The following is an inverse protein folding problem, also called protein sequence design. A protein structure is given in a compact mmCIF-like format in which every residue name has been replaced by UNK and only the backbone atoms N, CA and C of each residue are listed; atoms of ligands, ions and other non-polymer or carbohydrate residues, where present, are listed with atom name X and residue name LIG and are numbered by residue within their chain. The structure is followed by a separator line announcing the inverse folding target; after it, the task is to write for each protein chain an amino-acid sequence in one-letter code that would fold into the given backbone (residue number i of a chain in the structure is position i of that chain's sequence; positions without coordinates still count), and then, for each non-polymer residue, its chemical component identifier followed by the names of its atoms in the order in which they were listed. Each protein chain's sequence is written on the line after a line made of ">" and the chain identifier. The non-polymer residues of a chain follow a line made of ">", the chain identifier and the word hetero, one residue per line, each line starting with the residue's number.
data_IF_246231160695
#
_entry.id   IF_246231160695
#
_cell.length_a   1.000
_cell.length_b   1.000
_cell.length_c   1.000
_cell.angle_alpha   90.00
_cell.angle_beta   90.00
_cell.angle_gamma   90.00
#
_symmetry.space_group_name_H-M   'P 1'
#
loop_
_entity.id
_entity.type
_entity.pdbx_description
1 polymer ?
#
# COMPACT_ATOMS: atom_id res chain seq x y z
N UNK A 1 -9.35 -2.14 -13.22
CA UNK A 1 -10.65 -2.93 -13.06
C UNK A 1 -11.61 -3.28 -14.57
N UNK A 2 -10.75 -3.41 -15.84
CA UNK A 2 -11.54 -3.31 -16.94
C UNK A 2 -11.55 -4.76 -17.13
N UNK A 3 -11.02 -5.61 -16.85
CA UNK A 3 -10.90 -6.93 -17.21
C UNK A 3 -10.97 -8.10 -16.25
N UNK A 4 -11.45 -7.42 -15.17
CA UNK A 4 -12.59 -8.69 -14.21
C UNK A 4 -14.46 -8.00 -13.42
N UNK A 5 -14.26 -7.53 -15.12
CA UNK A 5 -15.56 -7.69 -15.13
C UNK A 5 -16.40 -8.79 -14.42
N UNK A 6 -17.81 -8.81 -13.78
CA UNK A 6 -18.91 -9.72 -13.58
C UNK A 6 -19.38 -10.41 -14.47
N UNK A 7 -19.63 -11.42 -15.09
CA UNK A 7 -19.64 -12.18 -16.11
C UNK A 7 -18.90 -13.05 -16.72
N UNK A 8 -17.24 -12.90 -16.51
CA UNK A 8 -16.82 -13.48 -17.63
C UNK A 8 -16.25 -14.98 -16.96
N UNK A 9 -16.66 -15.89 -17.88
CA UNK A 9 -15.82 -17.41 -17.21
C UNK A 9 -14.55 -18.00 -17.77
N UNK A 10 -13.83 -17.03 -18.16
CA UNK A 10 -12.66 -17.07 -18.76
C UNK A 10 -11.66 -16.68 -17.79
N UNK A 11 -10.75 -17.27 -17.19
CA UNK A 11 -9.66 -17.21 -16.46
C UNK A 11 -8.71 -16.13 -16.94
N UNK A 12 -8.60 -14.61 -16.06
CA UNK A 12 -7.65 -13.10 -16.72
C UNK A 12 -6.31 -13.52 -16.39
N UNK A 13 -5.49 -13.71 -17.15
CA UNK A 13 -4.10 -13.64 -16.09
C UNK A 13 -3.37 -11.60 -16.69
N UNK A 14 -3.00 -11.14 -15.71
CA UNK A 14 -2.74 -10.06 -15.33
C UNK A 14 -1.04 -10.01 -15.34
N UNK A 15 -0.12 -9.91 -16.21
CA UNK A 15 0.98 -9.89 -16.32
C UNK A 15 2.05 -8.46 -15.86
N UNK A 16 2.43 -8.01 -15.00
CA UNK A 16 2.87 -6.61 -14.56
C UNK A 16 4.72 -7.02 -15.05
N UNK A 17 5.01 -7.00 -16.04
CA UNK A 17 6.66 -6.72 -16.48
C UNK A 17 7.18 -5.34 -15.26
N UNK A 18 7.80 -5.80 -14.56
CA UNK A 18 8.57 -4.63 -13.71
C UNK A 18 10.23 -4.64 -14.54
N UNK A 19 11.03 -3.48 -14.67
CA UNK A 19 12.00 -3.54 -15.28
C UNK A 19 13.09 -3.38 -13.67
N UNK A 20 14.29 -4.07 -13.29
CA UNK A 20 15.13 -4.03 -12.21
C UNK A 20 16.05 -2.62 -12.62
N UNK A 21 15.72 -1.91 -11.52
CA UNK A 21 17.02 -0.66 -11.29
C UNK A 21 16.24 0.52 -11.62
N UNK A 22 15.18 0.15 -12.32
CA UNK A 22 13.84 0.93 -12.68
C UNK A 22 13.22 1.88 -11.91
N UNK A 23 12.48 3.17 -12.49
CA UNK A 23 11.80 3.96 -11.39
C UNK A 23 10.46 3.13 -11.26
N UNK A 24 10.15 2.12 -11.73
CA UNK A 24 8.91 1.24 -11.53
C UNK A 24 9.01 0.36 -10.55
N UNK A 25 10.14 0.10 -10.19
CA UNK A 25 10.94 -0.54 -8.68
C UNK A 25 10.59 -0.03 -7.66
N UNK A 26 10.91 1.40 -7.86
CA UNK A 26 10.84 2.35 -6.88
C UNK A 26 9.50 2.63 -6.73
N UNK A 27 8.30 2.88 -7.61
CA UNK A 27 7.09 3.24 -7.74
C UNK A 27 6.43 2.12 -6.80
N UNK A 28 6.67 0.91 -7.33
CA UNK A 28 6.21 0.15 -6.48
C UNK A 28 6.35 -0.19 -5.10
N UNK A 29 7.88 -0.28 -4.51
CA UNK A 29 7.94 -0.04 -3.34
C UNK A 29 7.71 1.00 -2.35
N UNK A 30 7.13 2.45 -3.08
CA UNK A 30 6.37 3.66 -2.79
C UNK A 30 5.16 2.39 -2.21
N UNK A 31 4.75 2.03 -3.39
CA UNK A 31 3.11 1.96 -2.93
C UNK A 31 2.74 1.14 -1.97
N UNK A 32 3.68 0.12 -2.13
CA UNK A 32 3.93 -1.03 -0.83
C UNK A 32 4.04 -0.38 0.74
N UNK A 33 5.10 0.49 0.85
CA UNK A 33 5.09 1.09 2.17
C UNK A 33 3.70 2.37 2.42
N UNK A 34 3.35 2.86 1.09
CA UNK A 34 1.82 3.34 1.20
C UNK A 34 0.39 2.74 2.02
N UNK A 35 0.43 1.57 1.10
CA UNK A 35 -0.74 0.41 1.84
C UNK A 35 -0.23 -0.05 3.03
N UNK A 36 1.25 -0.24 3.52
CA UNK A 36 1.08 -0.93 4.85
C UNK A 36 0.96 0.11 5.70
N UNK A 37 1.15 1.34 5.62
CA UNK A 37 0.40 2.68 6.49
C UNK A 37 -0.63 2.56 6.91
N UNK A 38 -1.29 2.27 5.39
CA UNK A 38 -2.40 2.43 5.22
C UNK A 38 -3.36 1.24 6.27
N UNK A 39 -2.83 0.23 5.93
CA UNK A 39 -3.15 -0.90 6.27
C UNK A 39 -3.27 -1.22 8.38
N UNK A 40 -1.59 -0.64 8.52
CA UNK A 40 -1.54 -0.24 9.87
C UNK A 40 -2.55 0.62 10.66
N UNK A 41 -3.50 1.34 10.06
CA UNK A 41 -4.21 3.00 10.45
C UNK A 41 -5.34 2.56 10.68
N UNK A 42 -6.24 1.37 9.41
CA UNK A 42 -7.38 0.62 9.75
C UNK A 42 -7.31 -0.65 10.83
N UNK A 43 -5.86 -0.65 10.94
CA UNK A 43 -6.18 -1.85 11.71
C UNK A 43 -5.86 -1.08 13.19
N UNK A 44 -6.28 -0.13 13.36
CA UNK A 44 -6.39 0.66 14.64
C UNK A 44 -8.03 0.57 15.89
N UNK A 45 -7.31 -1.23 16.11
CA UNK A 45 -8.10 -1.48 17.29
C UNK A 45 -7.09 -1.70 18.70
N UNK A 46 -7.44 -0.20 19.04
CA UNK A 46 -6.79 0.52 20.40
C UNK A 46 -5.33 -0.04 21.00
N UNK A 47 -4.64 -0.72 20.19
CA UNK A 47 -3.43 -1.72 20.41
C UNK A 47 -2.24 -0.80 19.44
N UNK A 48 -2.26 -0.25 18.48
CA UNK A 48 -1.88 0.29 17.40
C UNK A 48 -1.47 1.90 18.19
N UNK A 49 -2.02 2.50 19.06
CA UNK A 49 -2.16 3.72 19.76
C UNK A 49 -1.01 3.70 20.49
N UNK A 50 -0.86 2.23 21.53
CA UNK A 50 0.03 2.39 22.69
C UNK A 50 1.19 1.94 21.80
N UNK A 51 1.70 1.62 20.60
CA UNK A 51 2.64 1.39 19.76
C UNK A 51 3.59 2.74 19.44
N UNK A 52 2.79 3.55 18.76
CA UNK A 52 3.34 4.59 18.45
C UNK A 52 3.77 5.30 18.95
N UNK A 53 5.20 5.39 19.08
CA UNK A 53 6.37 6.25 19.73
C UNK A 53 5.90 7.40 19.12
N UNK A 54 6.77 8.98 20.07
CA UNK A 54 6.05 9.88 19.74
C UNK A 54 7.07 10.67 18.30
N UNK A 55 7.85 10.01 17.86
CA UNK A 55 8.52 10.33 16.63
C UNK A 55 7.36 10.33 15.28
N UNK A 56 6.74 9.00 15.66
CA UNK A 56 5.87 8.10 14.57
C UNK A 56 4.78 9.73 14.55
N UNK A 57 4.30 10.19 15.85
CA UNK A 57 3.47 10.97 15.58
C UNK A 57 3.99 12.63 15.46
N UNK A 58 4.84 12.64 15.31
CA UNK A 58 5.68 14.34 14.48
C UNK A 58 5.53 13.87 12.99
N UNK A 59 6.02 12.68 12.79
CA UNK A 59 6.17 12.31 11.27
C UNK A 59 4.58 12.60 10.40
N UNK A 60 3.79 11.87 11.44
CA UNK A 60 2.41 12.18 11.11
C UNK A 60 1.74 13.69 10.71
N UNK A 61 2.19 13.99 11.47
CA UNK A 61 1.80 15.66 11.90
C UNK A 61 2.76 16.45 11.53
N UNK A 62 4.04 16.58 10.82
CA UNK A 62 4.20 17.10 10.22
C UNK A 62 4.43 17.61 8.80
N UNK A 63 3.20 16.79 7.76
CA UNK A 63 2.97 16.47 6.75
C UNK A 63 1.59 17.69 6.58
N UNK A 64 1.64 18.40 7.15
CA UNK A 64 0.02 19.41 6.93
C UNK A 64 0.65 20.97 6.91
#
# INVERSE_FOLDING_TARGET
>A
DRAHRIGQDKRVFVYKYIVKDSVEEKILALQQKKKQISDELITSDASFIKQLTREDLELLFESS
#
